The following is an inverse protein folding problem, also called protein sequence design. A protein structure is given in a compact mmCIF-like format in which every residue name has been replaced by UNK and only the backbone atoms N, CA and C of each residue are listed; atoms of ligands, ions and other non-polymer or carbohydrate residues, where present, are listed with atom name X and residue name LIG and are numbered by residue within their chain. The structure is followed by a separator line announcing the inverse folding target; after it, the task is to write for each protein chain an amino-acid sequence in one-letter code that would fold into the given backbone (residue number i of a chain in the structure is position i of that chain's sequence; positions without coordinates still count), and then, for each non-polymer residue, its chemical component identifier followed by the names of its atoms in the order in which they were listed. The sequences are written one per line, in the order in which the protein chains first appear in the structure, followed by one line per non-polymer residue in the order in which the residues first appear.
data_IF_207315145136
#
_entry.id   IF_207315145136
#
_cell.length_a   1.000
_cell.length_b   1.000
_cell.length_c   1.000
_cell.angle_alpha   90.00
_cell.angle_beta   90.00
_cell.angle_gamma   90.00
#
_symmetry.space_group_name_H-M   'P 1'
#
loop_
_entity.id
_entity.type
_entity.pdbx_description
1 polymer ?
#
# COMPACT_ATOMS: atom_id res chain seq x y z
N UNK A 1 43.27 38.12 -53.61
CA UNK A 1 43.53 36.93 -52.22
C UNK A 1 42.55 36.95 -51.63
N UNK A 2 40.67 36.42 -52.25
CA UNK A 2 40.34 35.20 -51.47
C UNK A 2 40.37 35.40 -49.45
N UNK A 3 39.24 35.89 -48.88
CA UNK A 3 37.59 35.44 -49.22
C UNK A 3 37.24 34.25 -47.95
N UNK A 4 36.33 34.54 -47.12
CA UNK A 4 36.03 33.32 -46.36
C UNK A 4 36.67 32.67 -45.56
N UNK A 5 36.58 32.20 -44.43
CA UNK A 5 35.38 31.99 -43.50
C UNK A 5 35.70 31.72 -41.88
N UNK A 6 34.38 32.82 -41.26
CA UNK A 6 34.16 32.68 -40.20
C UNK A 6 33.51 31.07 -39.28
N UNK A 7 33.93 30.25 -38.65
CA UNK A 7 33.55 29.43 -38.45
C UNK A 7 33.23 29.24 -37.03
N UNK A 8 31.86 29.23 -36.83
CA UNK A 8 31.30 29.36 -35.67
C UNK A 8 31.50 27.49 -34.91
N UNK A 9 32.15 27.32 -33.58
CA UNK A 9 32.31 26.05 -33.32
C UNK A 9 31.00 26.33 -31.92
N UNK A 10 29.46 26.66 -32.21
CA UNK A 10 29.00 25.65 -31.26
C UNK A 10 28.75 24.39 -31.50
N UNK A 11 29.48 23.55 -30.40
CA UNK A 11 29.22 22.15 -30.63
C UNK A 11 28.47 22.02 -29.31
N UNK A 12 27.30 22.16 -29.60
CA UNK A 12 26.02 21.27 -28.80
C UNK A 12 26.18 20.80 -27.39
N UNK A 13 26.02 21.34 -26.06
CA UNK A 13 25.91 20.95 -24.94
C UNK A 13 24.80 20.18 -25.28
N UNK A 14 24.52 18.42 -25.55
CA UNK A 14 24.15 17.36 -25.52
C UNK A 14 24.13 17.32 -23.61
N UNK A 15 23.31 18.00 -23.14
CA UNK A 15 23.02 17.20 -21.66
C UNK A 15 22.66 15.77 -21.59
N UNK A 16 23.08 14.84 -21.23
CA UNK A 16 22.77 13.30 -20.76
C UNK A 16 21.17 13.47 -20.41
N UNK A 17 20.08 14.10 -20.51
CA UNK A 17 18.84 13.44 -20.27
C UNK A 17 19.26 12.15 -20.72
N UNK A 18 19.60 11.20 -19.78
CA UNK A 18 19.01 10.05 -20.10
C UNK A 18 17.51 9.89 -20.45
N UNK A 19 17.98 9.04 -21.92
CA UNK A 19 16.43 8.78 -21.94
C UNK A 19 15.96 7.52 -20.97
N UNK A 20 15.26 8.02 -20.55
CA UNK A 20 14.41 6.85 -19.72
C UNK A 20 12.73 6.43 -20.21
N UNK A 21 12.72 5.83 -20.21
CA UNK A 21 11.94 5.23 -21.25
C UNK A 21 10.61 5.45 -20.52
N UNK A 22 9.43 5.95 -20.52
CA UNK A 22 8.63 6.10 -19.76
C UNK A 22 8.35 4.97 -19.65
N UNK A 23 7.92 4.37 -18.04
CA UNK A 23 7.66 3.14 -17.83
C UNK A 23 6.17 2.76 -18.20
N UNK A 24 6.03 1.47 -18.73
CA UNK A 24 4.34 1.39 -18.80
C UNK A 24 3.57 1.04 -17.59
N UNK A 25 4.74 0.82 -17.01
CA UNK A 25 3.59 0.60 -15.28
C UNK A 25 2.90 1.64 -14.19
N UNK A 26 2.46 1.61 -13.58
CA UNK A 26 1.93 2.63 -12.46
C UNK A 26 1.46 2.35 -11.18
N UNK A 27 1.26 2.88 -10.12
CA UNK A 27 1.00 2.29 -9.25
C UNK A 27 -0.14 2.66 -8.96
N UNK A 28 -1.71 2.11 -8.28
CA UNK A 28 -2.75 2.13 -7.34
C UNK A 28 -2.56 1.98 -5.76
N UNK A 29 -3.73 2.89 -5.36
CA UNK A 29 -3.88 2.81 -3.87
C UNK A 29 -5.04 2.49 -3.50
N UNK A 30 -4.89 1.49 -2.34
CA UNK A 30 -6.49 1.03 -2.12
C UNK A 30 -6.41 0.81 -0.55
N UNK A 31 -7.46 1.84 -0.46
CA UNK A 31 -7.76 1.78 1.14
C UNK A 31 -8.55 0.48 1.41
N UNK A 32 -7.73 -0.12 2.75
CA UNK A 32 -7.93 -1.28 3.50
C UNK A 32 -9.19 -0.60 4.68
N UNK A 33 -8.69 0.05 5.15
CA UNK A 33 -9.14 0.67 6.97
C UNK A 33 -8.58 1.94 6.74
N UNK A 34 -9.61 2.98 8.21
CA UNK A 34 -10.35 4.10 7.92
C UNK A 34 -10.24 3.73 9.91
N UNK A 35 -9.33 4.47 10.73
CA UNK A 35 -9.86 4.88 12.39
C UNK A 35 -9.46 3.39 12.76
N UNK A 36 -9.06 2.20 12.10
CA UNK A 36 -8.84 1.09 12.71
C UNK A 36 -7.26 1.02 13.45
N UNK A 37 -6.45 1.73 13.19
CA UNK A 37 -5.54 2.22 14.41
C UNK A 37 -5.87 3.82 14.42
N UNK A 38 -6.23 4.13 15.69
CA UNK A 38 -6.97 5.70 15.90
C UNK A 38 -6.22 6.42 15.18
N UNK A 39 -6.94 7.47 14.19
CA UNK A 39 -6.09 8.76 14.02
C UNK A 39 -5.99 8.13 12.66
N UNK A 40 -5.57 6.66 11.65
CA UNK A 40 -4.86 6.45 11.06
C UNK A 40 -5.74 5.92 9.89
N UNK A 41 -5.07 5.96 8.87
CA UNK A 41 -6.07 5.02 7.29
C UNK A 41 -4.66 3.84 6.84
N UNK A 42 -5.36 2.95 6.53
CA UNK A 42 -4.35 1.71 6.58
C UNK A 42 -4.79 1.58 4.93
N UNK A 43 -3.71 1.61 4.01
CA UNK A 43 -3.74 1.15 2.49
C UNK A 43 -2.85 0.12 2.27
N UNK A 44 -3.33 -0.13 0.83
CA UNK A 44 -2.63 -1.17 0.03
C UNK A 44 -2.07 -0.68 -1.09
N UNK A 45 -0.93 -0.66 -1.71
CA UNK A 45 -0.14 0.08 -2.72
C UNK A 45 0.08 -1.31 -3.42
N UNK A 46 -0.43 -1.13 -4.79
CA UNK A 46 -0.13 -2.41 -5.77
C UNK A 46 0.66 -1.76 -7.23
N UNK A 47 1.52 -2.44 -7.74
CA UNK A 47 1.74 -2.39 -9.05
C UNK A 47 1.04 -2.55 -9.87
N UNK A 48 0.75 -1.72 -10.97
CA UNK A 48 -0.32 -2.24 -12.62
C UNK A 48 0.27 -1.94 -13.62
N UNK A 49 0.71 -3.48 -13.81
CA UNK A 49 1.41 -3.90 -15.34
C UNK A 49 0.81 -3.53 -16.45
N UNK A 50 1.30 -4.37 -17.19
CA UNK A 50 0.73 -4.28 -18.68
C UNK A 50 0.05 -5.41 -19.50
N UNK A 51 0.51 -6.77 -18.95
CA UNK A 51 0.15 -7.86 -19.29
C UNK A 51 -0.10 -8.82 -18.10
N UNK A 52 -0.90 -9.93 -18.27
CA UNK A 52 -1.30 -10.95 -17.18
C UNK A 52 0.11 -11.57 -16.81
N UNK A 53 0.77 -11.75 -18.22
CA UNK A 53 2.22 -12.82 -18.09
C UNK A 53 3.39 -11.83 -17.33
N UNK A 54 3.12 -10.82 -17.15
CA UNK A 54 4.04 -9.89 -16.45
C UNK A 54 4.70 -9.93 -15.54
N UNK A 55 5.92 -10.26 -14.82
CA UNK A 55 6.30 -10.21 -13.59
C UNK A 55 6.90 -9.74 -12.64
N UNK A 56 6.61 -9.05 -11.75
CA UNK A 56 7.52 -8.47 -10.36
C UNK A 56 8.63 -9.42 -9.78
N UNK A 57 9.57 -9.06 -9.67
CA UNK A 57 10.45 -10.06 -9.27
C UNK A 57 10.90 -9.36 -8.14
N UNK A 58 11.67 -8.11 -8.11
CA UNK A 58 11.85 -7.72 -7.09
C UNK A 58 11.65 -5.92 -7.18
N UNK A 59 11.52 -5.40 -5.63
CA UNK A 59 11.56 -4.12 -5.81
C UNK A 59 13.12 -3.13 -5.27
N UNK A 60 14.09 -2.52 -5.49
CA UNK A 60 14.83 -2.51 -5.28
C UNK A 60 15.37 -0.65 -5.50
N UNK A 61 16.68 0.00 -4.52
CA UNK A 61 17.26 1.14 -4.43
C UNK A 61 18.37 0.85 -4.20
N UNK A 62 19.45 2.09 -4.53
CA UNK A 62 20.80 2.38 -4.19
C UNK A 62 21.24 3.75 -4.63
N UNK A 63 22.53 3.71 -4.43
CA UNK A 63 22.70 5.50 -4.38
C UNK A 63 22.75 6.51 -5.23
N UNK A 64 22.43 5.52 -6.66
CA UNK A 64 22.54 6.05 -8.00
C UNK A 64 20.98 6.34 -8.49
N UNK A 65 19.79 5.32 -7.36
CA UNK A 65 18.61 5.24 -7.91
C UNK A 65 17.88 4.81 -6.81
N UNK A 66 17.47 5.55 -5.79
CA UNK A 66 16.99 5.40 -4.77
C UNK A 66 15.66 4.33 -4.93
N UNK A 67 14.98 4.19 -4.16
CA UNK A 67 13.51 4.30 -3.96
C UNK A 67 13.24 4.32 -2.45
N UNK A 68 11.77 5.14 -2.44
CA UNK A 68 11.57 5.32 -1.48
C UNK A 68 9.97 5.37 -1.33
N UNK A 69 9.34 5.02 0.14
CA UNK A 69 8.19 5.27 0.15
C UNK A 69 8.03 5.91 1.93
N UNK A 70 7.38 7.14 1.77
CA UNK A 70 7.86 7.86 2.55
C UNK A 70 6.81 8.82 3.24
N UNK A 71 6.59 9.25 4.48
CA UNK A 71 5.26 10.05 4.98
C UNK A 71 5.28 11.30 5.76
N UNK A 72 4.68 12.20 6.08
CA UNK A 72 4.96 13.05 6.75
C UNK A 72 4.92 13.37 8.14
N UNK A 73 4.59 12.09 8.68
CA UNK A 73 4.34 11.60 9.85
C UNK A 73 4.94 10.56 10.19
N UNK A 74 4.40 8.80 10.34
CA UNK A 74 4.87 8.24 11.03
C UNK A 74 4.33 7.10 10.47
N UNK A 75 5.11 6.07 9.73
CA UNK A 75 4.21 4.66 9.49
C UNK A 75 3.61 3.75 11.06
N UNK A 76 2.41 3.67 10.97
CA UNK A 76 2.18 2.44 12.07
C UNK A 76 2.92 0.97 12.14
N UNK A 77 3.97 0.78 13.15
CA UNK A 77 4.11 -1.07 13.22
C UNK A 77 3.71 -1.69 14.34
N UNK A 78 3.15 -2.71 14.12
CA UNK A 78 2.55 -3.63 14.99
C UNK A 78 3.66 -4.28 15.72
N UNK A 79 4.06 -4.22 17.35
CA UNK A 79 4.76 -4.85 17.92
C UNK A 79 5.19 -6.49 17.67
N UNK A 80 4.06 -6.63 17.49
CA UNK A 80 4.36 -8.52 16.78
C UNK A 80 3.99 -8.58 15.71
N UNK A 81 4.28 -7.50 14.49
CA UNK A 81 4.70 -7.67 13.47
C UNK A 81 5.97 -7.67 12.78
N UNK A 82 5.84 -7.32 11.49
CA UNK A 82 7.35 -7.37 10.60
C UNK A 82 7.49 -6.88 9.26
N UNK A 83 8.35 -6.20 9.24
CA UNK A 83 8.73 -5.34 7.79
C UNK A 83 8.01 -6.48 6.04
N UNK A 84 7.55 -8.10 6.48
CA UNK A 84 6.87 -8.66 5.78
C UNK A 84 5.96 -9.52 5.99
N UNK A 85 5.12 -9.69 5.23
CA UNK A 85 3.77 -10.49 5.94
C UNK A 85 4.23 -12.13 6.43
N UNK A 86 5.29 -12.32 5.89
CA UNK A 86 5.89 -13.79 5.73
C UNK A 86 5.08 -14.87 6.96
N UNK A 87 4.94 -14.04 7.99
CA UNK A 87 4.80 -14.63 9.15
C UNK A 87 3.42 -14.39 9.20
N UNK A 88 2.36 -13.61 8.81
CA UNK A 88 1.17 -13.20 9.35
C UNK A 88 0.09 -14.01 8.91
N UNK A 89 -0.63 -14.46 10.18
CA UNK A 89 -1.57 -15.29 10.32
C UNK A 89 -2.88 -14.88 10.42
N UNK A 90 -3.83 -15.16 9.35
CA UNK A 90 -5.48 -14.46 9.74
C UNK A 90 -6.03 -14.98 10.86
N UNK A 91 -5.86 -16.03 11.53
CA UNK A 91 -6.20 -16.65 13.17
C UNK A 91 -5.77 -15.48 13.58
N UNK A 92 -4.85 -15.18 13.86
CA UNK A 92 -4.32 -14.28 14.74
C UNK A 92 -5.05 -12.82 14.80
N UNK A 93 -5.48 -12.70 13.91
CA UNK A 93 -6.21 -11.21 14.20
C UNK A 93 -7.24 -10.73 15.25
N UNK A 94 -8.30 -12.33 15.49
CA UNK A 94 -8.91 -12.10 16.51
C UNK A 94 -8.50 -11.48 18.00
N UNK A 95 -7.45 -11.86 17.94
CA UNK A 95 -6.58 -11.95 19.67
C UNK A 95 -5.52 -11.17 19.65
N UNK A 96 -4.97 -10.95 18.35
CA UNK A 96 -4.31 -9.15 18.23
C UNK A 96 -4.76 -8.63 17.02
N UNK A 97 -5.82 -7.77 16.91
CA UNK A 97 -6.36 -7.02 16.47
C UNK A 97 -5.89 -6.25 15.29
N UNK A 98 -5.20 -5.09 16.05
CA UNK A 98 -3.95 -3.99 15.45
C UNK A 98 -3.02 -4.71 14.53
N UNK A 99 -2.12 -5.75 14.71
CA UNK A 99 -1.26 -7.04 13.49
C UNK A 99 -1.83 -6.87 12.47
N UNK A 100 -3.34 -6.69 12.05
CA UNK A 100 -3.73 -6.50 10.10
C UNK A 100 -3.44 -5.66 9.89
N UNK A 101 -3.63 -4.42 11.16
CA UNK A 101 -2.85 -3.10 10.02
C UNK A 101 -1.40 -2.51 10.12
N UNK A 102 -0.73 -3.39 10.71
CA UNK A 102 0.92 -3.35 10.09
C UNK A 102 1.32 -2.68 8.90
N UNK A 103 2.39 -2.16 8.89
CA UNK A 103 2.94 -1.79 7.88
C UNK A 103 3.87 -2.73 7.26
N UNK A 104 3.71 -2.95 6.15
CA UNK A 104 4.35 -3.95 5.56
C UNK A 104 4.77 -4.15 4.06
N UNK A 105 6.15 -4.33 3.35
CA UNK A 105 6.19 -4.70 1.86
C UNK A 105 6.15 -6.38 1.56
N UNK A 106 5.93 -5.84 0.33
CA UNK A 106 5.76 -7.92 -0.09
C UNK A 106 5.57 -7.52 -1.87
N UNK A 107 5.71 -8.72 -2.09
CA UNK A 107 5.29 -9.20 -3.45
C UNK A 107 4.53 -9.91 -3.51
N UNK A 108 3.15 -9.52 -3.88
CA UNK A 108 1.57 -10.59 -3.99
C UNK A 108 1.45 -11.01 -2.90
N UNK A 109 1.78 -11.78 -2.07
CA UNK A 109 0.85 -12.16 -0.91
C UNK A 109 0.97 -10.97 0.54
N UNK A 110 -0.18 -10.90 1.09
CA UNK A 110 -0.63 -10.42 2.42
C UNK A 110 -0.47 -10.96 4.03
N UNK A 111 -0.28 -12.24 3.85
CA UNK A 111 -0.42 -13.63 4.65
C UNK A 111 0.91 -14.69 4.59
N UNK A 112 1.13 -15.49 5.63
CA UNK A 112 2.35 -16.15 5.06
C UNK A 112 1.93 -16.88 4.00
N UNK A 113 3.36 -17.49 3.27
CA UNK A 113 2.73 -17.81 1.53
C UNK A 113 2.06 -19.42 1.67
N UNK A 114 1.15 -19.40 0.59
CA UNK A 114 0.76 -20.50 0.45
C UNK A 114 1.67 -21.50 -0.38
N UNK A 115 1.94 -22.52 -0.23
CA UNK A 115 2.75 -23.50 -1.32
C UNK A 115 2.39 -23.45 -2.15
N UNK A 116 1.08 -24.79 -1.50
CA UNK A 116 0.08 -25.15 -2.56
C UNK A 116 -0.65 -24.37 -3.81
N UNK A 117 -0.60 -22.66 -3.20
CA UNK A 117 -0.58 -21.90 -4.72
C UNK A 117 0.64 -21.67 -5.28
N UNK A 118 1.74 -22.22 -4.96
CA UNK A 118 3.00 -21.98 -5.97
C UNK A 118 3.17 -20.57 -5.13
N UNK A 119 3.55 -20.03 -3.93
CA UNK A 119 3.61 -18.71 -3.57
C UNK A 119 5.01 -19.64 -2.83
N UNK A 120 5.95 -18.78 -2.52
CA UNK A 120 6.97 -18.00 -1.49
C UNK A 120 6.94 -17.01 -0.88
N UNK A 121 7.67 -17.13 0.62
CA UNK A 121 8.35 -16.19 0.79
C UNK A 121 8.97 -14.89 0.34
N UNK A 122 8.54 -13.51 0.82
CA UNK A 122 9.22 -12.17 0.43
C UNK A 122 10.42 -12.48 0.81
N UNK A 123 11.51 -11.91 0.34
CA UNK A 123 13.34 -12.11 0.66
C UNK A 123 12.86 -10.59 0.84
N UNK A 124 14.42 -10.41 1.79
CA UNK A 124 14.97 -8.86 2.33
C UNK A 124 16.76 -9.02 1.41
N UNK A 125 17.16 -7.78 0.98
CA UNK A 125 18.37 -7.19 1.26
C UNK A 125 18.75 -6.08 1.65
N UNK A 126 19.65 -5.75 2.20
CA UNK A 126 20.71 -6.77 2.82
C UNK A 126 20.26 -7.82 3.90
N UNK A 127 20.65 -9.03 4.22
CA UNK A 127 20.11 -9.82 5.24
C UNK A 127 20.06 -9.15 6.44
N UNK A 128 21.06 -8.03 7.00
CA UNK A 128 21.12 -7.68 7.93
C UNK A 128 20.63 -6.38 7.80
N UNK A 129 19.14 -6.22 9.04
CA UNK A 129 17.83 -5.25 8.85
C UNK A 129 18.47 -3.89 9.07
N UNK A 130 20.15 -3.87 9.31
CA UNK A 130 20.45 -2.66 9.67
C UNK A 130 20.49 -0.86 8.83
N UNK A 131 19.82 -1.23 7.70
CA UNK A 131 19.28 -0.43 7.07
C UNK A 131 17.92 0.27 6.70
N UNK A 132 17.36 0.29 5.22
CA UNK A 132 16.02 0.65 5.83
C UNK A 132 15.04 -0.40 6.41
N UNK A 133 15.60 -1.43 6.93
CA UNK A 133 14.57 -2.36 7.26
C UNK A 133 14.41 -2.10 9.02
N UNK A 134 15.03 -1.92 9.77
CA UNK A 134 15.32 -1.09 11.15
C UNK A 134 14.69 0.44 11.16
N UNK A 135 14.46 1.19 10.59
CA UNK A 135 14.12 2.47 9.85
C UNK A 135 12.82 2.49 9.90
N UNK A 136 12.47 1.65 8.95
CA UNK A 136 11.17 1.55 8.56
C UNK A 136 10.26 0.72 9.96
N UNK A 137 10.46 -0.21 10.23
CA UNK A 137 9.93 -1.03 11.34
C UNK A 137 10.03 -0.32 12.84
N UNK A 138 10.90 1.08 13.04
CA UNK A 138 10.80 1.65 13.94
C UNK A 138 9.30 3.14 13.64
N UNK A 139 8.67 2.88 12.31
CA UNK A 139 7.59 3.84 11.89
C UNK A 139 8.01 5.01 11.21
N UNK A 140 9.93 4.66 10.91
CA UNK A 140 10.20 5.56 9.94
C UNK A 140 9.90 5.59 8.50
N UNK A 141 10.30 6.45 7.34
CA UNK A 141 10.54 6.18 6.41
C UNK A 141 11.12 5.09 5.32
N UNK A 142 10.57 4.66 4.51
CA UNK A 142 11.18 3.37 3.71
C UNK A 142 12.16 3.75 3.14
N UNK A 143 13.69 3.92 2.89
CA UNK A 143 14.90 4.66 2.31
C UNK A 143 15.33 3.45 1.67
N UNK A 144 16.05 3.17 0.74
CA UNK A 144 17.03 1.93 -0.19
C UNK A 144 17.50 2.76 -0.89
N UNK A 145 18.62 3.91 -0.54
CA UNK A 145 19.57 4.85 -1.06
C UNK A 145 21.07 3.36 -0.80
N UNK A 146 21.35 2.63 0.01
CA UNK A 146 22.31 1.87 0.77
C UNK A 146 21.91 0.59 0.03
N UNK A 147 21.97 -0.04 -1.26
CA UNK A 147 21.55 -1.50 -1.54
C UNK A 147 20.76 -2.29 -0.77
N UNK A 148 19.34 -1.55 -1.22
CA UNK A 148 18.34 -2.53 -0.36
C UNK A 148 17.41 -2.83 -1.95
N UNK A 149 16.65 -4.01 -1.08
CA UNK A 149 15.69 -4.38 -1.80
C UNK A 149 13.92 -5.89 -1.37
N UNK A 150 13.39 -5.72 -1.59
CA UNK A 150 12.85 -7.35 -1.42
C UNK A 150 12.55 -7.78 -2.80
N UNK A 151 12.33 -9.14 -2.76
CA UNK A 151 12.34 -9.59 -3.90
C UNK A 151 11.25 -11.79 -3.78
N UNK A 152 10.86 -11.38 -4.65
CA UNK A 152 10.72 -13.20 -5.02
C UNK A 152 11.76 -13.95 -5.98
N UNK A 153 11.76 -14.84 -5.47
CA UNK A 153 12.24 -15.50 -7.53
C UNK A 153 11.29 -16.26 -8.34
N UNK A 154 11.90 -15.75 -9.76
CA UNK A 154 10.83 -16.02 -10.65
C UNK A 154 10.61 -17.55 -10.80
N UNK A 155 9.04 -17.80 -10.88
CA UNK A 155 8.38 -19.14 -10.91
C UNK A 155 7.44 -19.14 -9.61
N UNK A 156 7.85 -18.57 -8.54
CA UNK A 156 6.38 -18.66 -7.88
C UNK A 156 5.12 -17.50 -8.30
N UNK A 157 3.75 -17.65 -7.75
CA UNK A 157 2.83 -17.27 -8.21
C UNK A 157 3.13 -15.80 -7.87
N UNK A 158 3.31 -15.67 -6.41
CA UNK A 158 3.11 -13.83 -6.08
C UNK A 158 3.70 -12.76 -7.00
N UNK A 159 4.66 -12.92 -7.56
CA UNK A 159 5.19 -12.21 -8.49
C UNK A 159 4.34 -11.72 -9.92
N UNK A 160 3.36 -13.01 -10.22
CA UNK A 160 2.66 -12.92 -11.34
C UNK A 160 1.72 -11.82 -11.69
N UNK A 161 0.78 -10.44 -12.60
CA UNK A 161 0.06 -9.33 -12.66
C UNK A 161 -1.13 -10.04 -12.54
N UNK A 162 -1.61 -11.66 -13.09
CA UNK A 162 -2.51 -11.85 -13.17
C UNK A 162 -3.43 -11.31 -14.37
N UNK A 163 -4.83 -11.55 -14.00
CA UNK A 163 -5.98 -11.15 -15.16
C UNK A 163 -6.54 -9.49 -14.70
N UNK A 164 -6.10 -9.15 -13.78
CA UNK A 164 -6.51 -7.97 -12.59
C UNK A 164 -5.19 -6.87 -13.22
N UNK A 165 -4.06 -7.33 -13.44
CA UNK A 165 -2.53 -7.08 -13.72
C UNK A 165 -1.89 -6.21 -12.56
N UNK A 166 -2.39 -6.56 -11.08
CA UNK A 166 -1.98 -6.09 -10.12
C UNK A 166 -1.51 -6.89 -9.93
N UNK A 167 -0.30 -6.83 -9.30
CA UNK A 167 0.38 -6.99 -7.68
C UNK A 167 0.82 -6.45 -6.65
N UNK A 168 0.58 -6.85 -5.45
CA UNK A 168 0.39 -6.09 -4.43
C UNK A 168 2.43 -6.04 -3.88
N UNK A 169 2.35 -4.91 -3.43
CA UNK A 169 3.94 -4.08 -3.21
C UNK A 169 3.66 -3.73 -1.66
N UNK A 170 2.84 -3.84 -1.19
CA UNK A 170 2.94 -3.02 0.08
C UNK A 170 1.46 -2.92 0.93
N UNK A 171 1.32 -2.47 2.52
CA UNK A 171 0.50 -2.01 3.17
C UNK A 171 1.08 -0.84 4.15
N UNK A 172 0.64 0.18 4.53
CA UNK A 172 1.11 1.28 5.13
C UNK A 172 0.00 1.55 5.70
N UNK A 173 0.05 2.02 6.99
CA UNK A 173 -0.60 2.70 8.34
C UNK A 173 -0.09 4.33 8.45
N UNK A 174 -0.95 5.17 8.34
CA UNK A 174 -0.62 6.41 8.86
C UNK A 174 -1.11 7.72 8.58
N UNK A 175 -1.41 8.16 9.42
CA UNK A 175 -2.04 9.58 9.32
C UNK A 175 -1.29 10.83 8.70
N UNK A 176 -0.02 10.68 7.98
CA UNK A 176 0.40 11.61 6.92
C UNK A 176 -0.01 11.62 5.93
N UNK A 177 0.71 12.48 4.80
CA UNK A 177 0.54 12.16 3.27
C UNK A 177 1.76 11.13 2.84
N UNK A 178 1.32 10.23 2.19
CA UNK A 178 2.38 8.89 1.38
C UNK A 178 2.66 9.62 0.31
N UNK A 179 4.11 9.53 -0.07
CA UNK A 179 4.75 9.65 -1.49
C UNK A 179 5.91 9.04 -1.22
N UNK A 180 6.98 9.21 -2.62
CA UNK A 180 7.93 8.56 -2.84
C UNK A 180 7.97 8.00 -4.73
N UNK A 181 9.01 7.40 -4.76
CA UNK A 181 9.46 6.56 -5.65
C UNK A 181 9.94 5.01 -5.31
N UNK A 182 9.50 3.66 -6.46
CA UNK A 182 10.08 2.65 -6.45
C UNK A 182 10.65 2.23 -7.39
N UNK A 183 11.58 1.60 -7.71
CA UNK A 183 12.59 0.72 -8.60
C UNK A 183 11.61 -0.31 -8.69
N UNK A 184 10.76 -0.95 -9.71
CA UNK A 184 10.53 -2.25 -9.63
C UNK A 184 11.18 -2.49 -11.27
N UNK A 185 11.63 -4.05 -10.85
CA UNK A 185 12.28 -5.43 -11.80
C UNK A 185 11.18 -6.11 -12.11
N UNK A 186 10.78 -5.78 -13.34
CA UNK A 186 9.58 -6.68 -13.93
C UNK A 186 10.03 -7.17 -15.65
N UNK A 187 9.73 -8.71 -15.36
CA UNK A 187 10.02 -9.60 -16.37
C UNK A 187 8.90 -9.52 -17.10
N UNK A 188 9.45 -8.69 -18.68
CA UNK A 188 7.75 -8.64 -19.48
C UNK A 188 7.37 -10.08 -20.28
N UNK A 189 6.25 -10.59 -19.70
CA UNK A 189 5.54 -11.70 -20.16
C UNK A 189 6.70 -12.56 -19.34
N UNK A 190 7.11 -12.57 -18.17
CA UNK A 190 7.67 -13.66 -17.41
C UNK A 190 9.37 -14.26 -17.91
N UNK A 191 9.68 -13.12 -19.09
CA UNK A 191 10.67 -13.11 -19.71
C UNK A 191 12.01 -12.08 -18.98
N UNK A 192 12.93 -12.57 -18.36
CA UNK A 192 14.23 -11.57 -18.15
C UNK A 192 15.03 -11.09 -19.09
N UNK A 193 14.95 -9.91 -19.33
CA UNK A 193 15.84 -9.21 -20.29
C UNK A 193 17.44 -9.94 -20.08
N UNK A 194 17.90 -9.21 -21.01
CA UNK A 194 19.65 -9.87 -21.50
C UNK A 194 20.57 -8.90 -20.17
N UNK A 195 20.27 -7.73 -20.08
CA UNK A 195 20.73 -6.74 -19.34
C UNK A 195 19.88 -6.55 -18.06
N UNK A 196 20.40 -5.80 -16.41
CA UNK A 196 19.43 -6.50 -15.30
C UNK A 196 18.16 -4.81 -16.07
N UNK A 197 19.35 -3.78 -16.05
CA UNK A 197 18.54 -2.71 -16.10
C UNK A 197 17.64 -2.01 -17.28
N UNK A 198 17.67 -3.23 -18.34
CA UNK A 198 16.38 -3.06 -19.47
C UNK A 198 14.81 -3.42 -18.33
N UNK A 199 15.14 -4.20 -17.35
CA UNK A 199 13.81 -4.94 -16.72
C UNK A 199 13.53 -3.62 -15.36
N UNK A 200 14.44 -2.78 -15.47
CA UNK A 200 14.23 -1.77 -14.18
C UNK A 200 13.19 -0.73 -14.50
N UNK A 201 12.29 -0.34 -13.63
CA UNK A 201 11.67 0.72 -14.11
C UNK A 201 11.35 1.37 -12.63
N UNK A 202 11.66 2.66 -12.59
CA UNK A 202 11.79 4.39 -11.51
C UNK A 202 10.15 4.74 -12.07
N UNK A 203 9.69 4.39 -10.39
CA UNK A 203 8.45 4.38 -10.83
C UNK A 203 7.68 5.95 -9.60
N UNK A 204 6.81 6.60 -10.15
CA UNK A 204 6.54 7.57 -8.98
C UNK A 204 5.30 7.04 -8.10
N UNK A 205 5.28 7.23 -7.03
CA UNK A 205 4.03 6.34 -6.23
C UNK A 205 3.14 7.97 -6.71
N UNK A 206 2.06 7.76 -6.61
CA UNK A 206 0.87 8.83 -6.47
C UNK A 206 0.50 8.98 -5.26
N UNK A 207 0.77 10.56 -4.93
CA UNK A 207 0.81 10.78 -3.64
C UNK A 207 -0.75 10.99 -3.15
N UNK A 208 -0.76 10.29 -1.52
CA UNK A 208 -1.99 9.51 -0.95
C UNK A 208 -2.12 10.35 0.52
N UNK A 209 -2.98 11.58 0.58
CA UNK A 209 -3.45 11.84 1.85
C UNK A 209 -3.96 11.59 2.38
N UNK A 210 -3.58 10.13 3.64
CA UNK A 210 -4.09 9.39 4.72
C UNK A 210 -4.59 9.71 5.60
N UNK A 211 -4.31 11.14 5.96
CA UNK A 211 -4.87 11.95 7.29
C UNK A 211 -6.41 12.59 6.56
N UNK A 212 -6.42 12.90 5.54
CA UNK A 212 -7.61 13.58 4.94
C UNK A 212 -9.45 12.29 5.08
N UNK A 213 -8.49 11.26 5.39
CA UNK A 213 -9.22 10.34 5.42
C UNK A 213 -9.83 9.74 6.56
N UNK A 214 -8.54 9.87 7.91
CA UNK A 214 -8.64 9.97 8.82
C UNK A 214 -9.05 11.43 9.87
N UNK A 215 -8.91 12.47 9.19
CA UNK A 215 -9.06 13.62 10.33
C UNK A 215 -10.75 13.62 10.59
N UNK A 216 -10.59 13.52 11.89
CA UNK A 216 -11.78 14.09 12.90
C UNK A 216 -12.51 14.81 12.47
N UNK A 217 -13.52 15.45 12.46
CA UNK A 217 -14.05 16.64 12.15
C UNK A 217 -14.24 16.54 13.17
N UNK A 218 -13.73 17.77 13.91
CA UNK A 218 -13.77 17.83 16.03
C UNK A 218 -14.55 16.81 16.32
N UNK A 219 -14.03 15.93 17.66
CA UNK A 219 -14.71 15.41 18.40
C UNK A 219 -16.01 15.78 18.91
N UNK A 220 -16.39 17.41 18.75
CA UNK A 220 -17.36 17.64 19.04
C UNK A 220 -18.77 17.09 18.20
N UNK A 221 -19.08 15.94 17.93
CA UNK A 221 -20.98 15.88 17.61
C UNK A 221 -20.75 14.06 16.81
N UNK A 222 -21.79 13.75 16.67
CA UNK A 222 -22.25 12.38 16.48
C UNK A 222 -21.84 10.92 17.37
N UNK A 223 -22.64 10.97 18.60
CA UNK A 223 -21.95 10.15 19.04
C UNK A 223 -22.37 8.64 18.39
N UNK A 224 -21.86 7.81 18.58
CA UNK A 224 -21.36 6.11 18.07
C UNK A 224 -21.31 4.85 19.30
N UNK A 225 -22.13 4.40 19.91
CA UNK A 225 -21.82 3.25 20.59
C UNK A 225 -22.29 2.04 19.69
N UNK A 226 -21.31 1.09 20.65
CA UNK A 226 -21.21 -0.35 20.08
C UNK A 226 -21.55 -1.44 21.05
N UNK A 227 -21.83 -2.25 20.87
CA UNK A 227 -22.28 -3.69 21.74
C UNK A 227 -22.17 -4.59 21.16
N UNK A 228 -21.14 -5.60 21.10
CA UNK A 228 -21.19 -6.93 20.82
C UNK A 228 -22.47 -7.65 21.14
N UNK A 229 -22.53 -8.60 20.47
CA UNK A 229 -23.74 -10.00 20.80
C UNK A 229 -23.65 -11.47 20.56
N UNK A 230 -24.24 -11.65 21.69
CA UNK A 230 -24.05 -13.29 22.39
C UNK A 230 -24.59 -14.09 20.65
N UNK A 231 -23.23 -14.67 20.00
CA UNK A 231 -23.48 -15.57 19.21
C UNK A 231 -22.52 -14.66 18.00
N UNK A 232 -22.77 -13.83 17.76
CA UNK A 232 -21.53 -12.70 16.63
C UNK A 232 -22.39 -11.64 16.31
N UNK A 233 -21.24 -10.61 16.18
CA UNK A 233 -22.13 -9.50 15.36
C UNK A 233 -21.95 -8.24 16.71
N UNK A 234 -22.30 -6.95 16.48
CA UNK A 234 -22.33 -5.84 16.68
C UNK A 234 -23.82 -5.44 16.74
N UNK A 235 -24.39 -4.48 18.05
CA UNK A 235 -25.20 -3.36 17.80
C UNK A 235 -24.43 -1.92 17.82
N UNK A 236 -25.24 -1.38 16.89
CA UNK A 236 -24.91 0.27 16.67
C UNK A 236 -25.84 1.12 17.50
N UNK A 237 -25.58 2.00 18.33
CA UNK A 237 -26.14 2.97 18.28
C UNK A 237 -25.73 4.09 17.97
N UNK A 238 -25.71 4.94 17.36
CA UNK A 238 -25.64 6.34 16.74
C UNK A 238 -26.45 7.25 17.19
N UNK A 239 -26.10 8.50 17.54
CA UNK A 239 -26.91 9.29 18.21
C UNK A 239 -27.63 10.20 17.40
N UNK A 240 -27.64 9.86 16.16
CA UNK A 240 -28.89 10.74 15.07
C UNK A 240 -29.75 9.65 14.48
N UNK A 241 -30.14 10.17 13.22
CA UNK A 241 -30.97 9.26 12.39
C UNK A 241 -29.29 9.41 11.38
N UNK A 242 -29.21 8.30 10.49
CA UNK A 242 -28.00 7.97 9.73
C UNK A 242 -28.18 6.85 8.72
N UNK A 243 -27.72 7.42 7.32
CA UNK A 243 -27.47 5.77 6.56
C UNK A 243 -25.69 5.33 6.73
N UNK A 244 -25.88 3.61 6.54
CA UNK A 244 -25.05 3.16 7.11
C UNK A 244 -24.95 2.27 5.89
N UNK A 245 -23.56 1.72 5.46
CA UNK A 245 -23.33 0.91 4.85
C UNK A 245 -22.01 -0.29 4.96
N UNK A 246 -22.05 -1.35 4.88
CA UNK A 246 -21.35 -2.28 5.43
C UNK A 246 -20.38 -2.76 4.25
N UNK A 247 -18.76 -2.97 4.21
CA UNK A 247 -18.48 -3.45 3.04
C UNK A 247 -17.50 -4.56 3.74
N UNK A 248 -17.09 -5.69 2.98
CA UNK A 248 -16.43 -7.22 3.29
C UNK A 248 -14.97 -6.07 2.45
N UNK A 249 -13.99 -7.72 2.84
CA UNK A 249 -12.53 -7.45 3.12
C UNK A 249 -11.72 -6.61 1.74
N UNK A 250 -12.86 -7.30 0.94
CA UNK A 250 -12.09 -6.50 -0.69
C UNK A 250 -13.20 -5.18 -1.27
N UNK A 251 -13.40 -4.54 0.38
CA UNK A 251 -14.40 -3.35 0.02
C UNK A 251 -15.38 -3.11 -1.22
N UNK A 252 -16.09 -4.11 -1.01
CA UNK A 252 -17.33 -4.66 -1.72
C UNK A 252 -18.19 -3.84 -0.96
N UNK A 253 -19.40 -3.45 -1.30
CA UNK A 253 -20.78 -3.38 -0.62
C UNK A 253 -21.39 -4.52 -0.75
N UNK A 254 -21.70 -5.14 0.92
CA UNK A 254 -21.98 -6.15 0.98
C UNK A 254 -23.92 -5.75 1.43
N UNK A 255 -23.99 -4.70 2.74
CA UNK A 255 -25.12 -4.37 2.92
C UNK A 255 -25.05 -2.49 3.14
N UNK A 256 -26.61 -2.15 3.21
CA UNK A 256 -26.52 -0.65 3.83
C UNK A 256 -28.17 -0.46 4.28
N UNK A 257 -28.44 0.60 4.69
CA UNK A 257 -29.65 0.54 5.18
C UNK A 257 -29.83 2.41 5.77
N UNK A 258 -31.14 2.63 6.09
CA UNK A 258 -31.30 3.48 6.37
C UNK A 258 -32.00 3.48 8.19
N UNK A 259 -31.50 4.44 9.48
CA UNK A 259 -31.77 4.11 10.24
C UNK A 259 -32.22 5.78 11.06
N UNK A 260 -33.72 5.64 11.65
CA UNK A 260 -34.09 6.95 12.04
C UNK A 260 -33.97 7.15 13.41
N UNK A 261 -33.40 5.72 13.99
CA UNK A 261 -33.24 6.02 15.94
C UNK A 261 -31.53 6.02 15.83
N UNK A 262 -31.13 5.72 14.43
CA UNK A 262 -29.68 5.44 14.97
C UNK A 262 -28.92 3.93 14.72
N UNK A 263 -30.28 3.22 15.28
CA UNK A 263 -29.57 1.74 15.83
C UNK A 263 -29.75 0.66 14.54
N UNK A 264 -28.80 0.41 13.86
CA UNK A 264 -28.82 -0.91 13.25
C UNK A 264 -27.78 -2.09 13.46
N UNK A 265 -27.19 -3.19 13.22
CA UNK A 265 -26.69 -4.15 13.86
C UNK A 265 -25.95 -4.42 12.16
N UNK A 266 -24.84 -5.08 12.46
CA UNK A 266 -23.97 -5.54 11.06
C UNK A 266 -23.31 -7.04 12.23
N UNK A 267 -22.35 -7.74 10.77
CA UNK A 267 -21.97 -8.63 11.29
C UNK A 267 -20.64 -9.21 10.81
N UNK A 268 -19.62 -7.60 11.59
CA UNK A 268 -18.27 -7.26 11.37
C UNK A 268 -18.17 -6.51 9.67
N UNK A 269 -16.79 -6.42 9.77
CA UNK A 269 -16.42 -6.13 8.69
C UNK A 269 -16.10 -3.90 8.65
N UNK A 270 -16.33 -3.50 7.53
CA UNK A 270 -16.47 -1.89 7.48
C UNK A 270 -17.54 -1.17 7.73
N UNK A 271 -17.72 -0.52 8.35
CA UNK A 271 -18.78 0.26 8.70
C UNK A 271 -18.74 1.78 8.33
N UNK A 272 -19.40 2.09 6.94
CA UNK A 272 -19.55 3.49 6.94
C UNK A 272 -20.77 3.95 7.20
N UNK A 273 -20.74 5.05 8.68
CA UNK A 273 -22.15 5.50 8.68
C UNK A 273 -21.69 6.87 7.86
N UNK A 274 -23.74 7.42 7.69
CA UNK A 274 -23.31 8.89 7.12
C UNK A 274 -24.71 9.51 7.97
N UNK A 275 -23.81 10.48 9.27
CA UNK A 275 -25.64 11.31 9.83
C UNK A 275 -26.65 12.30 8.92
N UNK A 276 -27.75 11.91 8.52
CA UNK A 276 -28.91 12.64 7.54
C UNK A 276 -28.41 14.24 8.35
N UNK A 277 -28.51 14.37 9.80
CA UNK A 277 -29.14 16.32 9.85
C UNK A 277 -27.75 16.77 9.96
N UNK A 278 -26.32 16.11 10.42
CA UNK A 278 -25.23 16.61 10.32
C UNK A 278 -23.87 16.63 8.84
N UNK A 279 -24.82 15.58 7.99
CA UNK A 279 -23.66 15.43 6.71
C UNK A 279 -22.86 14.80 7.29
N UNK A 280 -22.40 14.25 8.64
CA UNK A 280 -20.53 13.63 9.16
C UNK A 280 -21.12 12.29 8.71
N UNK A 281 -19.35 11.95 8.01
CA UNK A 281 -19.65 10.60 7.72
C UNK A 281 -18.44 10.02 8.81
N UNK A 282 -18.51 8.52 9.38
CA UNK A 282 -17.81 8.12 10.50
C UNK A 282 -17.89 6.72 9.65
N UNK A 283 -15.91 5.90 9.70
CA UNK A 283 -16.19 4.65 9.08
C UNK A 283 -15.28 3.81 10.54
N UNK A 284 -15.68 3.12 10.91
CA UNK A 284 -15.20 2.25 12.03
C UNK A 284 -14.89 0.39 10.84
N UNK A 285 -14.11 -0.30 11.84
CA UNK A 285 -13.88 -1.88 11.06
C UNK A 285 -14.28 -2.83 12.52
N UNK A 286 -15.08 -3.44 12.66
CA UNK A 286 -15.18 -3.97 13.03
C UNK A 286 -14.83 -5.97 12.66
N UNK A 287 -14.50 -6.64 13.85
CA UNK A 287 -13.85 -7.94 13.51
C UNK A 287 -14.97 -9.01 13.05
#
# INVERSE_FOLDING_TARGET
MRLFSLFLLACLAMTARGQQSAAPYSFEWEVVAVDSIPGMTTVRLYAVLVNPADYLTSVSGWDEMAGSVETTTSFYQDPDGWATPNNNNPLLYDILPTLRYDSWVTIGIDAAPIGAEGEIPVGLFPPETSFWVDEFEAGGDLVMDIDGAWFVTLGSSNGTAGEDLRVLVGQFTTDGVISGYLNLQVFSNGVASAEFMDDVYSITIPEFDAGVLSEEPEREGMSWTVQPVQGGGYVHLVGEPCHWTRFDLSGREVESGWTQDGRFTSRGGILRVTGAPSGRVIRLWFP
#
